data_IF_492690384937
#
_entry.id   IF_492690384937
#
_cell.length_a   1.000
_cell.length_b   1.000
_cell.length_c   1.000
_cell.angle_alpha   90.00
_cell.angle_beta   90.00
_cell.angle_gamma   90.00
#
_symmetry.space_group_name_H-M   'P 1'
#
loop_
_entity.id
_entity.type
_entity.pdbx_description
1 polymer ?
#
# COMPACT_ATOMS: atom_id res chain seq x y z
N UNK A 1 4.53 15.69 18.22
CA UNK A 1 4.40 15.53 16.56
C UNK A 1 5.01 15.96 15.66
N UNK A 2 5.86 15.58 14.33
CA UNK A 2 6.37 15.93 13.76
C UNK A 2 5.37 16.29 12.20
N UNK A 3 3.98 16.47 12.38
CA UNK A 3 3.40 16.82 10.96
C UNK A 3 2.66 15.99 10.19
N UNK A 4 3.39 14.55 9.69
CA UNK A 4 3.18 13.70 9.42
C UNK A 4 2.33 12.75 9.26
N UNK A 5 1.21 12.52 8.31
CA UNK A 5 0.38 12.09 7.88
C UNK A 5 0.28 10.84 7.18
N UNK A 6 -0.35 9.69 8.06
CA UNK A 6 -0.14 8.32 7.46
C UNK A 6 -1.72 7.88 7.66
N UNK A 7 -2.18 6.68 6.62
CA UNK A 7 -3.59 6.11 6.63
C UNK A 7 -3.00 4.55 7.03
N UNK A 8 -3.93 3.84 7.75
CA UNK A 8 -4.13 2.56 8.24
C UNK A 8 -5.17 2.14 7.67
N UNK A 9 -5.85 1.13 6.46
CA UNK A 9 -7.05 0.71 6.17
C UNK A 9 -6.68 -0.63 6.07
N UNK A 10 -8.05 -1.47 6.42
CA UNK A 10 -8.38 -2.52 6.46
C UNK A 10 -8.69 -3.09 4.89
N UNK A 11 -7.90 -4.40 4.83
CA UNK A 11 -7.98 -4.96 3.42
C UNK A 11 -9.11 -5.22 3.05
N UNK A 12 -9.72 -6.01 4.20
CA UNK A 12 -10.69 -6.92 3.81
C UNK A 12 -11.86 -5.94 2.50
N UNK A 13 -12.26 -5.03 2.76
CA UNK A 13 -13.19 -4.14 2.11
C UNK A 13 -12.78 -3.60 0.88
N UNK A 14 -11.65 -3.37 0.34
CA UNK A 14 -11.63 -2.38 -0.77
C UNK A 14 -10.27 -2.54 -0.80
N UNK A 15 -9.60 -2.76 -2.08
CA UNK A 15 -8.40 -2.24 -2.78
C UNK A 15 -7.73 -0.98 -2.35
N UNK A 16 -6.31 -1.44 -2.71
CA UNK A 16 -5.37 -0.33 -2.49
C UNK A 16 -5.96 1.25 -3.22
N UNK A 17 -5.80 1.40 -4.84
CA UNK A 17 -6.69 1.68 -5.69
C UNK A 17 -7.64 2.84 -4.64
N UNK A 18 -8.80 2.33 -4.36
CA UNK A 18 -10.09 3.53 -3.52
C UNK A 18 -8.99 4.14 -2.81
N UNK A 19 -8.34 3.96 -2.05
CA UNK A 19 -7.76 4.93 -0.50
C UNK A 19 -6.98 5.84 -1.17
N UNK A 20 -5.67 5.44 -2.54
CA UNK A 20 -5.12 6.01 -3.39
C UNK A 20 -5.88 7.23 -4.18
N UNK A 21 -7.20 7.02 -4.86
CA UNK A 21 -8.12 7.78 -5.40
C UNK A 21 -8.49 9.15 -3.92
N UNK A 22 -8.82 8.40 -2.84
CA UNK A 22 -9.76 9.31 -2.02
C UNK A 22 -8.13 10.28 -1.19
N UNK A 23 -7.08 9.78 -0.89
CA UNK A 23 -5.97 10.53 -0.97
C UNK A 23 -5.49 11.22 -1.57
N UNK A 24 -5.76 11.15 -3.30
CA UNK A 24 -5.39 12.40 -4.16
C UNK A 24 -6.90 13.27 -4.46
N UNK A 25 -7.61 13.03 -4.11
CA UNK A 25 -8.87 13.66 -3.62
C UNK A 25 -8.57 15.15 -3.10
N UNK A 26 -8.12 14.60 -1.60
CA UNK A 26 -7.94 15.60 -0.05
C UNK A 26 -6.69 16.38 -0.87
N UNK A 27 -5.88 15.71 -1.53
CA UNK A 27 -4.42 16.58 -1.91
C UNK A 27 -4.77 17.70 -3.29
N UNK A 28 -5.84 17.50 -4.06
CA UNK A 28 -6.03 18.12 -4.78
C UNK A 28 -7.28 18.97 -4.25
N UNK A 29 -8.07 18.71 -3.63
CA UNK A 29 -8.55 19.92 -2.82
C UNK A 29 -8.14 20.68 -2.06
N UNK A 30 -7.47 20.04 -1.44
CA UNK A 30 -6.40 20.91 -0.86
C UNK A 30 -5.47 21.89 -1.45
N UNK A 31 -4.85 21.64 -2.62
CA UNK A 31 -4.23 22.76 -3.65
C UNK A 31 -4.75 23.68 -4.43
N UNK A 32 -6.07 23.06 -4.75
CA UNK A 32 -7.24 23.76 -5.95
C UNK A 32 -8.49 24.68 -5.63
N UNK A 33 -8.95 23.82 -4.28
CA UNK A 33 -10.33 24.62 -3.79
C UNK A 33 -9.85 25.65 -2.62
N UNK A 34 -8.70 25.28 -2.55
CA UNK A 34 -7.82 26.63 -1.36
C UNK A 34 -8.69 26.89 0.16
N UNK A 35 -9.00 25.38 0.48
CA UNK A 35 -10.41 25.47 1.87
C UNK A 35 -9.43 25.94 3.15
N UNK A 36 -8.09 26.30 3.54
CA UNK A 36 -7.51 26.99 4.26
C UNK A 36 -6.79 28.02 4.17
N UNK A 37 -7.04 28.90 5.26
CA UNK A 37 -6.26 29.88 5.21
C UNK A 37 -4.98 30.06 5.30
N UNK A 38 -4.01 30.98 4.94
CA UNK A 38 -2.30 30.88 5.37
C UNK A 38 -1.49 30.27 6.61
N UNK A 39 -2.83 30.58 7.47
CA UNK A 39 -2.77 29.99 8.75
C UNK A 39 -2.84 28.68 9.07
N UNK A 40 -3.38 28.10 7.94
CA UNK A 40 -3.60 26.63 7.90
C UNK A 40 -5.06 26.34 8.69
N UNK A 41 -5.97 27.43 8.63
CA UNK A 41 -6.98 27.10 9.65
C UNK A 41 -8.63 27.24 8.03
N UNK A 42 -9.12 26.47 8.17
CA UNK A 42 -10.54 26.45 7.09
C UNK A 42 -10.83 27.30 6.85
N UNK A 43 -11.39 27.88 5.52
CA UNK A 43 -12.12 29.05 4.84
C UNK A 43 -13.27 28.68 5.63
N UNK A 44 -13.96 30.20 5.80
CA UNK A 44 -16.01 29.92 6.35
C UNK A 44 -16.33 30.48 7.83
N UNK A 45 -17.86 30.50 7.54
CA UNK A 45 -18.17 30.94 9.13
C UNK A 45 -18.50 29.68 9.62
N UNK A 46 -18.02 30.00 10.74
CA UNK A 46 -18.31 28.88 11.78
C UNK A 46 -19.35 28.36 12.12
N UNK A 47 -20.77 27.79 11.68
CA UNK A 47 -22.02 27.13 12.36
C UNK A 47 -22.19 26.52 13.43
N UNK A 48 -21.39 25.41 13.58
CA UNK A 48 -21.48 24.69 14.91
C UNK A 48 -19.97 24.25 15.09
N UNK A 49 -19.26 24.08 16.61
CA UNK A 49 -18.41 23.72 16.39
C UNK A 49 -18.94 22.24 17.77
N UNK A 50 -18.68 21.04 17.20
CA UNK A 50 -19.17 19.91 17.40
C UNK A 50 -18.49 19.63 18.94
N UNK A 51 -19.00 19.49 20.47
CA UNK A 51 -17.98 19.06 21.16
C UNK A 51 -17.60 17.48 21.42
N UNK A 52 -16.28 17.05 21.02
CA UNK A 52 -16.26 16.06 21.17
C UNK A 52 -16.25 15.26 22.52
N UNK A 53 -16.71 14.22 22.49
CA UNK A 53 -17.47 12.76 23.37
C UNK A 53 -16.45 12.10 23.97
N UNK A 54 -16.13 12.12 24.93
CA UNK A 54 -15.48 10.80 25.38
C UNK A 54 -15.79 9.66 25.65
N UNK A 55 -15.27 8.67 24.54
CA UNK A 55 -15.68 7.39 24.64
C UNK A 55 -15.43 6.62 25.54
N UNK A 56 -16.40 6.00 26.73
CA UNK A 56 -15.96 5.31 27.97
C UNK A 56 -16.20 3.63 27.59
N UNK A 57 -15.21 3.19 27.98
CA UNK A 57 -15.64 1.31 28.02
C UNK A 57 -15.24 0.94 29.38
N UNK A 58 -16.60 0.05 29.96
CA UNK A 58 -16.32 -0.80 31.23
C UNK A 58 -15.72 -2.11 31.00
N UNK A 59 -14.37 -2.17 30.76
CA UNK A 59 -13.59 -3.36 30.74
C UNK A 59 -13.33 -4.34 32.43
N UNK A 60 -13.60 -5.28 31.99
CA UNK A 60 -13.89 -6.62 33.15
C UNK A 60 -12.10 -6.73 32.50
N UNK A 61 -11.65 -7.23 33.82
CA UNK A 61 -10.14 -7.69 34.08
C UNK A 61 -10.08 -8.89 33.04
N UNK A 62 -10.92 -10.26 32.19
CA UNK A 62 -10.52 -10.65 31.28
C UNK A 62 -10.26 -10.07 29.94
N UNK A 63 -10.85 -8.56 29.93
CA UNK A 63 -10.56 -7.88 28.50
C UNK A 63 -9.73 -7.37 28.54
N UNK A 64 -9.13 -6.59 29.83
CA UNK A 64 -7.70 -6.20 30.30
C UNK A 64 -6.58 -7.29 30.02
N UNK A 65 -6.37 -8.42 30.31
CA UNK A 65 -5.83 -9.10 30.05
C UNK A 65 -5.60 -9.57 28.78
N UNK A 66 -6.99 -9.75 27.98
CA UNK A 66 -6.81 -9.89 26.12
C UNK A 66 -6.76 -8.71 25.00
N UNK A 67 -6.24 -7.74 25.86
CA UNK A 67 -5.95 -6.40 25.77
C UNK A 67 -3.86 -6.63 25.61
N UNK A 68 -3.68 -6.83 26.91
CA UNK A 68 -1.98 -6.33 27.20
C UNK A 68 -1.63 -8.20 26.70
N UNK A 69 -2.25 -9.17 26.67
CA UNK A 69 -1.67 -10.03 25.96
C UNK A 69 -1.61 -10.04 23.92
N UNK A 70 -2.78 -9.08 23.21
CA UNK A 70 -2.60 -8.70 22.00
C UNK A 70 -1.67 -7.93 22.09
N UNK A 71 -1.44 -6.66 23.32
CA UNK A 71 -0.57 -5.87 22.83
C UNK A 71 1.41 -6.54 22.25
N UNK A 72 1.42 -7.46 23.79
CA UNK A 72 2.32 -8.23 23.81
C UNK A 72 2.80 -8.86 21.97
N UNK A 73 1.78 -9.80 21.37
CA UNK A 73 1.66 -10.60 20.41
C UNK A 73 2.04 -9.65 19.13
N UNK A 74 1.56 -8.04 19.28
CA UNK A 74 0.97 -7.29 18.20
C UNK A 74 2.80 -6.68 17.95
N UNK A 75 3.42 -6.20 19.21
CA UNK A 75 4.82 -5.47 19.95
C UNK A 75 5.75 -6.12 19.25
N UNK A 76 5.59 -7.79 19.16
CA UNK A 76 6.57 -8.86 18.73
C UNK A 76 6.85 -8.67 17.35
N UNK A 77 5.52 -8.73 16.83
CA UNK A 77 5.32 -8.78 15.38
C UNK A 77 5.87 -7.80 14.42
N UNK A 78 5.40 -6.01 15.34
CA UNK A 78 6.06 -5.11 15.05
C UNK A 78 7.65 -5.03 14.55
N UNK A 79 7.85 -5.04 15.70
CA UNK A 79 9.28 -5.61 15.95
C UNK A 79 10.54 -6.61 15.15
N UNK A 80 10.24 -7.17 14.37
CA UNK A 80 10.33 -8.20 13.52
C UNK A 80 10.60 -7.46 12.01
N UNK A 81 9.56 -6.76 11.58
CA UNK A 81 9.15 -6.26 10.34
C UNK A 81 10.59 -5.52 10.08
N UNK A 82 10.57 -6.12 8.66
CA UNK A 82 12.16 -5.67 7.66
C UNK A 82 11.20 -5.03 6.52
N UNK A 83 11.10 -3.56 6.60
CA UNK A 83 10.40 -2.79 5.10
C UNK A 83 11.96 -2.67 3.61
N UNK A 84 12.98 -3.68 4.16
CA UNK A 84 13.97 -3.33 3.23
C UNK A 84 13.40 -4.33 1.66
N UNK A 85 14.02 -3.66 0.47
CA UNK A 85 14.16 -4.41 -0.80
C UNK A 85 15.45 -4.64 -0.89
N UNK A 86 15.77 -6.54 -0.27
CA UNK A 86 16.93 -7.30 -0.40
C UNK A 86 17.12 -8.03 -1.74
N UNK A 87 17.91 -8.05 -2.77
CA UNK A 87 18.22 -9.12 -3.53
C UNK A 87 18.26 -10.39 -3.25
N UNK A 88 17.48 -11.46 -3.50
CA UNK A 88 17.45 -13.03 -3.07
C UNK A 88 18.13 -13.40 -4.08
N UNK A 89 18.89 -13.34 -4.93
CA UNK A 89 19.55 -13.79 -5.98
C UNK A 89 19.21 -15.38 -6.17
N UNK A 90 18.03 -15.45 -5.93
CA UNK A 90 16.83 -16.44 -6.75
C UNK A 90 15.80 -15.92 -7.04
N UNK A 91 15.33 -16.78 -8.11
CA UNK A 91 13.74 -16.61 -8.65
C UNK A 91 12.56 -17.43 -7.57
N UNK A 92 11.37 -16.45 -7.21
CA UNK A 92 10.34 -16.96 -6.19
C UNK A 92 9.23 -16.93 -6.88
N UNK A 93 7.77 -17.33 -6.72
CA UNK A 93 6.75 -17.18 -6.85
C UNK A 93 6.63 -15.79 -6.77
N UNK A 94 5.64 -14.90 -7.98
CA UNK A 94 5.91 -13.59 -7.33
C UNK A 94 4.31 -13.76 -7.88
N UNK A 95 3.28 -12.74 -6.51
CA UNK A 95 2.14 -12.23 -6.70
C UNK A 95 1.94 -10.67 -7.03
N UNK A 96 1.09 -10.90 -8.37
CA UNK A 96 0.96 -9.65 -8.68
C UNK A 96 -0.72 -9.21 -9.09
N UNK A 97 -1.15 -8.50 -8.47
CA UNK A 97 -2.93 -8.30 -8.07
C UNK A 97 -2.75 -7.51 -9.64
N UNK A 98 -3.83 -8.09 -10.72
CA UNK A 98 -4.21 -7.77 -11.16
C UNK A 98 -5.57 -6.70 -11.46
N UNK A 99 -6.18 -5.64 -11.66
CA UNK A 99 -7.66 -4.88 -11.14
C UNK A 99 -8.43 -5.43 -12.15
N UNK A 100 -9.75 -6.55 -11.51
CA UNK A 100 -10.89 -6.20 -12.38
C UNK A 100 -12.16 -5.80 -12.46
N UNK A 101 -11.51 -4.66 -12.36
CA UNK A 101 -12.72 -3.47 -12.09
C UNK A 101 -13.95 -3.39 -13.52
N UNK A 102 -13.47 -4.09 -14.12
CA UNK A 102 -14.28 -4.26 -16.05
C UNK A 102 -15.82 -5.45 -15.73
N UNK A 103 -15.33 -6.18 -14.26
CA UNK A 103 -16.66 -6.85 -13.92
C UNK A 103 -16.98 -6.79 -12.13
N UNK A 104 -18.67 -6.60 -12.75
CA UNK A 104 -18.91 -6.05 -11.73
C UNK A 104 -18.65 -7.02 -10.29
N UNK A 105 -18.56 -6.59 -9.46
CA UNK A 105 -17.40 -6.99 -8.28
C UNK A 105 -16.75 -7.37 -8.47
N UNK A 106 -15.20 -7.31 -9.46
CA UNK A 106 -14.32 -8.14 -9.78
C UNK A 106 -13.70 -6.73 -8.79
N UNK A 107 -12.37 -7.50 -8.39
CA UNK A 107 -11.81 -7.47 -7.52
C UNK A 107 -9.87 -7.03 -7.96
N UNK A 108 -9.44 -8.71 -7.71
CA UNK A 108 -7.63 -9.23 -8.31
C UNK A 108 -7.99 -10.17 -8.95
N UNK A 109 -7.65 -10.25 -9.95
CA UNK A 109 -6.85 -11.38 -10.13
C UNK A 109 -5.17 -11.49 -9.92
N UNK A 110 -4.78 -12.59 -10.39
CA UNK A 110 -3.31 -12.97 -9.99
C UNK A 110 -2.61 -13.08 -11.31
N UNK A 111 -1.69 -12.11 -11.50
CA UNK A 111 -0.50 -12.70 -12.67
C UNK A 111 0.53 -12.95 -12.18
N UNK A 112 1.07 -13.83 -12.70
CA UNK A 112 2.60 -14.37 -11.73
C UNK A 112 3.78 -14.51 -13.21
N UNK A 113 5.06 -14.16 -12.82
CA UNK A 113 6.37 -14.32 -13.62
C UNK A 113 6.48 -15.39 -14.31
N UNK A 114 6.81 -15.21 -15.92
CA UNK A 114 6.71 -16.35 -16.70
C UNK A 114 7.79 -16.40 -16.80
N UNK A 115 7.92 -17.89 -17.47
CA UNK A 115 9.05 -18.65 -17.77
C UNK A 115 10.34 -17.22 -18.05
N UNK A 116 10.07 -16.59 -19.04
CA UNK A 116 10.83 -15.57 -19.58
C UNK A 116 11.02 -14.57 -19.37
N UNK A 117 10.77 -14.37 -18.47
CA UNK A 117 11.35 -13.11 -17.13
C UNK A 117 12.41 -13.65 -16.44
N UNK A 118 12.63 -14.82 -16.56
CA UNK A 118 13.49 -16.03 -15.37
C UNK A 118 14.86 -15.98 -17.08
N UNK A 119 14.68 -16.36 -18.11
CA UNK A 119 15.28 -16.49 -19.22
C UNK A 119 16.28 -14.65 -19.40
N UNK A 120 15.60 -13.62 -19.47
CA UNK A 120 15.53 -12.22 -19.45
C UNK A 120 16.56 -12.34 -18.44
N UNK A 121 16.48 -12.33 -17.00
CA UNK A 121 17.69 -12.32 -16.13
C UNK A 121 18.75 -12.93 -16.08
N UNK A 122 18.69 -14.57 -16.44
CA UNK A 122 19.79 -14.79 -16.90
C UNK A 122 20.33 -14.61 -18.24
N UNK A 123 19.73 -14.11 -18.81
CA UNK A 123 20.89 -13.76 -20.19
C UNK A 123 21.29 -12.36 -19.85
N UNK A 124 21.03 -11.31 -19.27
CA UNK A 124 21.60 -9.89 -18.35
C UNK A 124 22.79 -10.40 -17.63
N UNK A 125 22.69 -11.75 -16.90
CA UNK A 125 23.58 -12.00 -16.13
C UNK A 125 24.76 -12.42 -16.47
N UNK A 126 24.33 -12.99 -17.63
CA UNK A 126 25.77 -13.64 -18.36
C UNK A 126 26.63 -12.61 -19.16
N UNK A 127 27.73 -12.65 -18.87
CA UNK A 127 28.97 -11.73 -19.93
C UNK A 127 28.63 -11.97 -21.40
N UNK A 128 28.35 -12.87 -21.67
CA UNK A 128 28.61 -13.65 -22.87
C UNK A 128 27.77 -12.87 -23.99
N UNK A 129 26.23 -12.42 -23.25
CA UNK A 129 25.27 -11.81 -24.12
C UNK A 129 25.23 -10.69 -24.31
N UNK A 130 25.26 -10.33 -25.35
CA UNK A 130 25.07 -8.50 -26.01
C UNK A 130 24.08 -8.14 -25.43
N UNK A 131 24.29 -6.53 -25.12
CA UNK A 131 23.47 -5.33 -24.69
C UNK A 131 22.17 -5.53 -26.20
N UNK A 132 22.42 -5.69 -27.17
CA UNK A 132 21.11 -5.57 -27.93
C UNK A 132 20.63 -7.19 -28.42
N UNK A 133 21.14 -8.35 -27.63
CA UNK A 133 19.97 -9.43 -27.24
C UNK A 133 19.21 -9.54 -26.06
N UNK A 134 20.04 -9.30 -24.71
CA UNK A 134 19.57 -8.42 -23.49
C UNK A 134 18.48 -7.50 -23.99
N UNK A 135 18.41 -7.04 -24.76
CA UNK A 135 17.61 -5.46 -24.72
C UNK A 135 16.25 -6.68 -25.77
N UNK A 136 16.57 -7.03 -27.06
CA UNK A 136 15.71 -7.96 -27.36
C UNK A 136 14.79 -9.13 -26.30
N UNK A 137 15.55 -9.80 -25.48
CA UNK A 137 14.71 -10.49 -24.65
C UNK A 137 14.01 -9.78 -23.27
N UNK A 138 14.60 -8.25 -23.11
CA UNK A 138 13.44 -7.76 -22.31
C UNK A 138 11.73 -7.29 -23.06
N UNK A 139 12.50 -6.87 -24.76
CA UNK A 139 11.48 -6.77 -25.48
C UNK A 139 10.37 -7.55 -25.11
N UNK A 140 10.41 -8.70 -25.94
CA UNK A 140 9.46 -10.15 -25.85
C UNK A 140 9.25 -10.58 -24.31
N UNK A 141 10.51 -10.26 -23.20
CA UNK A 141 9.28 -10.86 -21.96
C UNK A 141 8.59 -9.29 -21.82
N UNK A 142 8.74 -8.17 -22.02
CA UNK A 142 7.28 -7.26 -21.41
C UNK A 142 5.82 -7.26 -22.63
N UNK A 143 6.54 -7.99 -23.78
CA UNK A 143 5.38 -8.13 -24.86
C UNK A 143 4.17 -9.45 -23.88
N UNK A 144 4.78 -9.84 -23.03
CA UNK A 144 4.23 -10.89 -22.84
C UNK A 144 3.29 -11.00 -21.50
N UNK A 145 3.91 -10.22 -21.07
CA UNK A 145 3.36 -9.57 -19.58
C UNK A 145 2.23 -8.78 -19.85
#
# INVERSE_FOLDING_TARGET
MNGRFTSNAEHSCVDAMCLVHIRECIKYHKKYSNPCNHDGRCCGEIETIPTAGRLIFNLDDGTKNAIDEAYKVNRAVADNYKNASVDQSKFCLTYEPEVMGFFKDGRTETVSCLTESSEFVKAIKNPAVTDSEGFKLLSDTCDRH
#
